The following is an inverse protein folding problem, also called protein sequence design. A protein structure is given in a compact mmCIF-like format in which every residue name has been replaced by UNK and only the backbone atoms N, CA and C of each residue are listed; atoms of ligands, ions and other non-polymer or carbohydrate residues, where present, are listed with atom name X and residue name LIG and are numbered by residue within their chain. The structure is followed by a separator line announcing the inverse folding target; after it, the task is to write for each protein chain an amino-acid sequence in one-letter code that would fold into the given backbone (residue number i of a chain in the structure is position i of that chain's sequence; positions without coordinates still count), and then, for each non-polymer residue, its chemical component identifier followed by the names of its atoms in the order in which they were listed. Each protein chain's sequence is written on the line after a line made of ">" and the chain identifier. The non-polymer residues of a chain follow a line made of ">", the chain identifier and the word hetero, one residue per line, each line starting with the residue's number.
data_IF_574152088302
#
_entry.id   IF_574152088302
#
_cell.length_a   1.000
_cell.length_b   1.000
_cell.length_c   1.000
_cell.angle_alpha   90.00
_cell.angle_beta   90.00
_cell.angle_gamma   90.00
#
_symmetry.space_group_name_H-M   'P 1'
#
loop_
_entity.id
_entity.type
_entity.pdbx_description
1 polymer ?
#
# COMPACT_ATOMS: atom_id res chain seq x y z
N UNK A 1 0.40 49.32 -14.89
CA UNK A 1 1.70 48.69 -13.82
C UNK A 1 2.26 47.55 -15.43
N UNK A 2 3.10 47.84 -15.77
CA UNK A 2 3.71 47.14 -16.90
C UNK A 2 5.15 45.92 -16.52
N UNK A 3 5.26 44.76 -17.03
CA UNK A 3 6.47 44.03 -16.61
C UNK A 3 6.19 42.46 -15.69
N UNK A 4 5.09 41.64 -15.60
CA UNK A 4 5.08 40.70 -15.02
C UNK A 4 5.56 39.27 -15.70
N UNK A 5 5.37 39.46 -16.94
CA UNK A 5 5.31 38.37 -17.98
C UNK A 5 6.51 38.19 -18.28
N UNK A 6 7.77 39.08 -18.29
CA UNK A 6 9.09 38.78 -18.61
C UNK A 6 10.37 37.66 -18.29
N UNK A 7 10.05 37.08 -17.14
CA UNK A 7 10.28 35.99 -16.85
C UNK A 7 9.98 34.96 -17.35
N UNK A 8 8.92 34.64 -17.94
CA UNK A 8 8.27 33.47 -18.53
C UNK A 8 8.55 33.64 -19.66
N UNK A 9 9.35 34.62 -20.49
CA UNK A 9 9.86 34.60 -21.34
C UNK A 9 11.35 34.32 -21.99
N UNK A 10 11.68 34.03 -20.46
CA UNK A 10 13.03 33.65 -20.05
C UNK A 10 13.28 32.06 -19.93
N UNK A 11 12.31 31.67 -20.23
CA UNK A 11 11.97 30.14 -20.05
C UNK A 11 12.96 29.28 -21.11
N UNK A 12 13.91 28.53 -21.15
CA UNK A 12 14.28 27.54 -22.44
C UNK A 12 13.11 27.29 -23.13
N UNK A 13 13.16 27.26 -24.39
CA UNK A 13 12.06 25.98 -25.02
C UNK A 13 12.46 24.84 -24.91
N UNK A 14 13.01 24.42 -24.61
CA UNK A 14 12.77 23.01 -24.03
C UNK A 14 12.76 22.50 -22.19
N UNK A 15 12.83 23.95 -21.75
CA UNK A 15 12.35 23.48 -20.25
C UNK A 15 10.93 22.33 -19.89
N UNK A 16 10.61 22.55 -20.57
CA UNK A 16 8.96 21.49 -20.27
C UNK A 16 9.50 20.48 -21.03
N UNK A 17 10.74 19.77 -21.53
CA UNK A 17 10.90 18.31 -21.86
C UNK A 17 11.66 18.04 -20.57
N UNK A 18 12.75 18.81 -19.91
CA UNK A 18 12.91 18.80 -18.68
C UNK A 18 12.06 18.57 -17.09
N UNK A 19 11.19 19.29 -17.87
CA UNK A 19 9.63 19.69 -16.31
C UNK A 19 9.04 18.19 -15.98
N UNK A 20 8.41 17.51 -17.53
CA UNK A 20 7.58 16.86 -17.68
C UNK A 20 7.46 15.90 -16.82
N UNK A 21 8.76 14.59 -16.07
CA UNK A 21 8.74 13.82 -15.94
C UNK A 21 8.68 13.92 -14.46
N UNK A 22 8.92 15.33 -13.82
CA UNK A 22 8.72 16.11 -12.42
C UNK A 22 7.45 16.26 -12.18
N UNK A 23 6.99 17.01 -13.12
CA UNK A 23 5.23 17.44 -13.38
C UNK A 23 4.77 16.10 -12.74
N UNK A 24 4.61 15.29 -13.85
CA UNK A 24 3.90 13.86 -13.48
C UNK A 24 4.07 13.50 -12.54
N UNK A 25 5.10 12.70 -11.98
CA UNK A 25 5.42 12.80 -10.71
C UNK A 25 4.38 13.39 -9.61
N UNK A 26 5.18 14.51 -9.36
CA UNK A 26 4.30 15.77 -8.30
C UNK A 26 2.94 15.73 -8.43
N UNK A 27 2.01 15.59 -9.52
CA UNK A 27 0.83 15.41 -9.95
C UNK A 27 0.09 13.87 -9.23
N UNK A 28 1.03 13.27 -9.64
CA UNK A 28 0.44 11.79 -9.02
C UNK A 28 0.57 11.91 -7.42
N UNK A 29 1.67 12.71 -7.03
CA UNK A 29 1.79 12.45 -5.33
C UNK A 29 0.78 13.66 -5.07
N UNK A 30 0.66 14.48 -5.62
CA UNK A 30 -0.76 15.52 -4.92
C UNK A 30 -2.17 14.90 -5.11
N UNK A 31 -2.20 13.95 -6.05
CA UNK A 31 -3.90 13.46 -6.58
C UNK A 31 -3.94 12.22 -5.02
N UNK A 32 -2.48 11.38 -5.15
CA UNK A 32 -2.92 10.43 -3.73
C UNK A 32 -3.02 11.29 -2.80
N UNK A 33 -2.20 12.28 -2.16
CA UNK A 33 -2.48 13.31 -1.18
C UNK A 33 -4.33 13.77 -1.17
N UNK A 34 -4.65 14.12 -2.28
CA UNK A 34 -6.03 14.57 -2.39
C UNK A 34 -7.13 13.39 -2.32
N UNK A 35 -6.78 12.42 -2.58
CA UNK A 35 -7.62 11.25 -2.47
C UNK A 35 -8.01 10.70 -0.93
N UNK A 36 -6.92 11.48 0.14
CA UNK A 36 -7.56 11.11 1.55
C UNK A 36 -8.48 12.21 1.97
N UNK A 37 -9.46 11.29 3.09
CA UNK A 37 -10.34 11.98 3.19
C UNK A 37 -10.20 13.06 4.32
N UNK A 38 -8.96 13.01 4.91
CA UNK A 38 -8.75 13.98 5.86
C UNK A 38 -7.64 14.84 5.03
N UNK A 39 -7.16 15.02 3.60
CA UNK A 39 -6.76 15.93 3.62
C UNK A 39 -7.55 17.29 2.80
N UNK A 40 -9.31 17.26 3.35
CA UNK A 40 -9.66 18.23 2.79
C UNK A 40 -9.21 19.68 3.14
N UNK A 41 -9.16 19.63 4.40
CA UNK A 41 -8.16 21.26 4.66
C UNK A 41 -6.83 21.65 3.93
N UNK A 42 -6.25 20.82 3.19
CA UNK A 42 -4.97 21.24 2.21
C UNK A 42 -5.33 21.15 1.25
N UNK A 43 -6.55 20.65 0.52
CA UNK A 43 -7.49 20.78 -0.79
C UNK A 43 -8.27 22.35 -1.15
N UNK A 44 -8.89 22.82 0.26
CA UNK A 44 -9.19 23.79 0.37
C UNK A 44 -8.25 25.06 0.61
N UNK A 45 -7.24 25.06 1.41
CA UNK A 45 -5.98 26.16 1.25
C UNK A 45 -5.44 25.51 -0.13
N UNK A 46 -4.93 24.82 -0.79
CA UNK A 46 -4.46 24.99 -1.87
C UNK A 46 -5.17 25.28 -3.08
N UNK A 47 -6.78 25.51 -2.80
CA UNK A 47 -7.91 25.46 -4.02
C UNK A 47 -7.78 24.41 -5.06
N UNK A 48 -7.32 23.44 -4.57
CA UNK A 48 -6.35 22.29 -5.84
C UNK A 48 -7.72 21.07 -5.27
N UNK A 49 -8.16 20.28 -6.52
CA UNK A 49 -9.01 18.96 -6.46
C UNK A 49 -8.33 18.21 -7.14
N UNK A 50 -8.97 17.02 -7.48
CA UNK A 50 -7.93 16.11 -7.70
C UNK A 50 -8.84 15.93 -9.62
N UNK A 51 -9.39 16.80 -9.78
CA UNK A 51 -9.98 17.18 -11.33
C UNK A 51 -9.03 18.74 -11.58
N UNK A 52 -8.66 19.38 -11.18
CA UNK A 52 -7.28 20.45 -11.35
C UNK A 52 -6.28 19.68 -11.61
N UNK A 53 -5.71 18.79 -10.44
CA UNK A 53 -4.77 18.15 -10.72
C UNK A 53 -4.68 17.42 -11.62
N UNK A 54 -5.72 16.46 -12.23
CA UNK A 54 -5.71 15.63 -13.38
C UNK A 54 -5.85 16.85 -14.71
N UNK A 55 -6.11 17.93 -14.96
CA UNK A 55 -5.88 19.16 -16.08
C UNK A 55 -4.56 19.33 -15.92
N UNK A 56 -3.89 19.49 -14.97
CA UNK A 56 -2.33 20.06 -14.87
C UNK A 56 -1.55 18.86 -15.42
N UNK A 57 -2.29 17.41 -15.32
CA UNK A 57 -1.15 16.89 -15.57
C UNK A 57 -1.50 16.43 -17.32
N UNK A 58 -2.35 16.72 -17.33
CA UNK A 58 -2.62 16.56 -19.17
C UNK A 58 -1.51 17.97 -19.78
N UNK A 59 -0.84 18.70 -19.24
CA UNK A 59 0.14 19.22 -20.10
C UNK A 59 1.05 18.80 -20.50
N UNK A 60 0.89 18.45 -21.41
CA UNK A 60 2.12 18.12 -22.69
C UNK A 60 3.08 18.33 -23.83
N UNK A 61 2.69 19.86 -23.72
CA UNK A 61 3.45 20.94 -24.53
C UNK A 61 4.22 22.49 -23.45
N UNK A 62 4.80 22.38 -24.31
CA UNK A 62 5.93 24.09 -23.68
C UNK A 62 4.68 25.34 -23.73
N UNK A 63 3.80 25.12 -24.89
CA UNK A 63 2.85 26.46 -24.81
C UNK A 63 1.54 26.27 -23.82
N UNK A 64 1.67 24.73 -23.68
CA UNK A 64 0.49 24.81 -22.52
C UNK A 64 0.69 25.33 -21.04
N UNK A 65 2.32 24.86 -20.76
CA UNK A 65 2.55 25.02 -19.52
C UNK A 65 3.14 26.79 -19.45
N UNK A 66 3.42 27.18 -20.49
CA UNK A 66 3.61 28.62 -20.52
C UNK A 66 1.91 29.27 -20.39
N UNK A 67 0.91 28.71 -20.90
CA UNK A 67 -0.34 29.53 -20.98
C UNK A 67 -0.91 28.77 -19.63
N UNK A 68 -0.86 28.37 -18.58
CA UNK A 68 -0.98 27.91 -17.30
C UNK A 68 -0.21 28.71 -16.45
N UNK A 69 1.11 29.06 -16.12
CA UNK A 69 1.14 30.17 -16.02
C UNK A 69 0.80 31.53 -15.83
N UNK A 70 0.39 31.92 -17.28
CA UNK A 70 0.16 33.35 -17.37
C UNK A 70 -1.30 33.10 -16.86
N UNK A 71 -1.79 32.18 -16.80
CA UNK A 71 -3.82 32.20 -16.65
C UNK A 71 -4.07 31.60 -14.87
N UNK A 72 -3.12 31.13 -14.57
CA UNK A 72 -3.17 30.39 -12.80
C UNK A 72 -1.98 29.55 -12.64
N UNK A 73 -0.78 30.34 -12.34
CA UNK A 73 0.30 30.01 -11.55
C UNK A 73 0.04 29.53 -10.57
N UNK A 74 -0.81 29.86 -9.61
CA UNK A 74 -1.01 29.16 -8.44
C UNK A 74 -1.16 27.97 -8.44
N UNK A 75 -2.26 27.77 -9.18
CA UNK A 75 -2.73 26.19 -9.34
C UNK A 75 -1.27 25.40 -9.91
N UNK A 76 -0.16 25.54 -10.43
CA UNK A 76 0.79 25.07 -10.79
C UNK A 76 1.83 25.22 -9.03
N UNK A 77 2.13 26.26 -8.67
CA UNK A 77 2.85 26.18 -7.44
C UNK A 77 2.42 25.27 -6.54
N UNK A 78 0.95 25.68 -6.71
CA UNK A 78 0.79 24.71 -4.99
C UNK A 78 0.81 22.90 -5.55
N UNK A 79 0.61 22.51 -7.03
CA UNK A 79 0.86 21.31 -7.50
C UNK A 79 2.49 20.96 -7.07
N UNK A 80 3.20 21.67 -7.28
CA UNK A 80 4.32 21.49 -7.25
C UNK A 80 4.97 21.22 -5.54
N UNK A 81 4.36 22.27 -5.00
CA UNK A 81 4.02 22.44 -3.53
C UNK A 81 3.85 20.93 -2.97
N UNK A 82 2.79 20.52 -3.31
CA UNK A 82 2.15 19.53 -2.96
C UNK A 82 2.66 18.14 -2.65
N UNK A 83 2.75 18.12 -4.17
CA UNK A 83 3.37 16.90 -4.41
C UNK A 83 4.91 16.59 -4.00
N UNK A 84 5.51 18.06 -3.86
CA UNK A 84 7.09 17.67 -3.06
C UNK A 84 6.63 17.49 -1.85
N UNK A 85 5.91 18.12 -1.47
CA UNK A 85 5.58 17.16 0.63
C UNK A 85 5.26 15.89 0.69
N UNK A 86 4.47 15.50 -0.42
CA UNK A 86 4.28 14.38 -0.50
C UNK A 86 5.08 13.49 -0.24
N UNK A 87 5.87 13.98 -1.36
CA UNK A 87 6.91 12.62 -1.94
C UNK A 87 8.39 12.82 -0.93
N UNK A 88 8.42 13.76 0.00
CA UNK A 88 9.32 13.58 0.98
C UNK A 88 9.01 12.72 2.05
N UNK A 89 7.71 12.04 2.08
CA UNK A 89 6.94 11.63 3.45
C UNK A 89 6.52 9.82 2.80
N UNK A 90 5.91 9.10 3.92
CA UNK A 90 5.86 7.76 3.63
C UNK A 90 4.30 8.25 2.85
N UNK A 91 3.94 8.93 2.19
CA UNK A 91 2.22 8.93 2.12
C UNK A 91 2.89 8.89 0.36
N UNK A 92 3.83 9.45 -0.17
CA UNK A 92 4.20 8.71 -1.77
C UNK A 92 4.67 7.18 -1.61
N UNK A 93 4.85 6.56 -1.15
CA UNK A 93 4.86 5.03 -1.18
C UNK A 93 4.30 4.55 -2.20
N UNK A 94 2.52 4.57 -2.01
CA UNK A 94 1.64 3.83 -2.91
C UNK A 94 2.21 4.16 -4.23
N UNK A 95 2.66 5.95 -4.83
CA UNK A 95 3.10 6.57 -5.88
C UNK A 95 3.96 6.19 -6.68
N UNK A 96 5.17 5.94 -5.65
CA UNK A 96 6.55 5.56 -5.59
C UNK A 96 6.89 4.12 -6.14
N UNK A 97 5.98 2.74 -5.57
CA UNK A 97 5.87 1.51 -5.77
C UNK A 97 5.21 1.46 -7.36
N UNK A 98 4.02 2.65 -7.44
CA UNK A 98 3.42 2.23 -8.90
C UNK A 98 4.95 2.74 -9.94
N UNK A 99 5.10 3.90 -10.19
CA UNK A 99 5.99 4.49 -10.75
C UNK A 99 7.00 3.12 -11.06
N UNK A 100 7.58 2.81 -10.21
CA UNK A 100 8.88 1.97 -9.98
C UNK A 100 8.03 0.68 -10.66
N UNK A 101 6.85 0.14 -10.80
CA UNK A 101 6.10 -1.42 -11.20
C UNK A 101 5.75 -0.53 -13.04
N UNK A 102 5.54 0.31 -12.87
CA UNK A 102 5.14 0.66 -14.75
C UNK A 102 6.99 1.01 -15.50
N UNK A 103 7.65 1.47 -14.88
CA UNK A 103 9.03 1.80 -15.40
C UNK A 103 10.10 0.63 -15.30
N UNK A 104 9.56 -0.48 -14.36
CA UNK A 104 10.25 -1.52 -14.32
C UNK A 104 11.77 -1.44 -13.97
N UNK A 105 11.54 -0.38 -12.91
CA UNK A 105 13.05 0.07 -12.21
C UNK A 105 13.24 -0.76 -11.21
N UNK A 106 15.00 -0.25 -10.08
CA UNK A 106 15.29 -0.74 -9.20
C UNK A 106 14.46 0.52 -8.38
N UNK A 107 14.45 -0.01 -6.51
CA UNK A 107 14.55 0.97 -6.10
C UNK A 107 15.89 2.12 -5.76
N UNK A 108 16.86 1.78 -6.23
CA UNK A 108 17.78 2.30 -5.85
C UNK A 108 17.84 3.84 -7.67
N UNK A 109 17.28 3.14 -8.65
CA UNK A 109 17.27 3.92 -9.91
C UNK A 109 15.81 4.85 -9.35
N UNK A 110 14.71 4.65 -8.89
CA UNK A 110 13.48 5.55 -8.20
C UNK A 110 13.94 6.05 -7.44
N UNK A 111 15.11 5.88 -6.07
CA UNK A 111 15.24 6.88 -5.06
C UNK A 111 16.27 8.04 -5.90
N UNK A 112 17.17 7.72 -7.30
CA UNK A 112 17.88 8.37 -8.05
C UNK A 112 16.84 9.56 -8.87
N UNK A 113 15.55 9.06 -9.40
CA UNK A 113 14.36 9.47 -10.04
C UNK A 113 13.73 10.56 -9.07
N UNK A 114 13.31 10.36 -8.10
CA UNK A 114 12.62 11.49 -7.37
C UNK A 114 13.33 12.30 -6.34
N UNK A 115 15.22 11.90 -5.96
CA UNK A 115 15.72 13.02 -5.97
C UNK A 115 16.01 13.88 -7.05
N UNK A 116 16.41 13.20 -8.44
CA UNK A 116 16.18 14.08 -9.52
C UNK A 116 15.01 15.41 -9.73
N UNK A 117 14.07 15.06 -9.21
CA UNK A 117 12.45 15.63 -9.45
C UNK A 117 12.43 16.41 -8.49
N UNK A 118 12.80 15.86 -7.02
CA UNK A 118 12.24 17.34 -5.94
C UNK A 118 13.31 18.14 -6.07
N UNK A 119 14.72 18.18 -6.67
CA UNK A 119 15.81 19.24 -7.02
C UNK A 119 15.08 19.96 -7.97
N UNK A 120 15.07 19.60 -9.04
CA UNK A 120 14.24 20.05 -10.07
C UNK A 120 13.32 21.16 -9.54
N UNK A 121 12.13 20.27 -8.91
CA UNK A 121 11.11 21.10 -8.44
C UNK A 121 11.28 22.30 -7.42
N UNK A 122 11.86 21.62 -6.48
CA UNK A 122 12.43 22.85 -5.19
C UNK A 122 13.23 24.15 -6.22
N UNK A 123 14.07 23.74 -7.26
CA UNK A 123 13.80 25.27 -8.08
C UNK A 123 13.57 26.13 -9.19
N UNK A 124 12.62 25.24 -9.27
CA UNK A 124 11.66 26.11 -10.22
C UNK A 124 10.33 26.65 -9.58
N UNK A 125 10.15 26.12 -8.04
CA UNK A 125 9.19 26.34 -6.93
C UNK A 125 9.89 27.59 -6.51
N UNK A 126 11.16 27.85 -6.21
CA UNK A 126 11.68 28.95 -5.64
C UNK A 126 11.51 30.14 -7.04
N UNK A 127 11.69 29.88 -8.16
CA UNK A 127 11.30 30.64 -9.11
C UNK A 127 9.86 31.07 -8.87
N UNK A 128 9.10 30.10 -8.58
CA UNK A 128 7.62 30.73 -8.71
C UNK A 128 7.37 31.86 -7.83
N UNK A 129 8.07 31.52 -6.34
CA UNK A 129 7.74 32.01 -5.40
C UNK A 129 8.47 33.91 -5.41
N UNK A 130 9.18 34.33 -6.07
CA UNK A 130 9.51 35.13 -6.64
C UNK A 130 8.97 36.16 -8.00
N UNK A 131 7.85 35.38 -8.31
CA UNK A 131 7.13 35.78 -9.34
C UNK A 131 5.71 36.16 -9.47
N UNK A 132 4.94 34.75 -8.22
CA UNK A 132 3.67 34.64 -8.74
C UNK A 132 2.86 35.11 -7.27
N UNK A 133 1.93 36.00 -7.54
CA UNK A 133 1.20 36.37 -6.44
C UNK A 133 0.53 35.90 -5.38
N UNK A 134 0.53 36.53 -3.76
CA UNK A 134 -0.03 35.61 -3.08
C UNK A 134 -1.67 35.03 -3.71
N UNK A 135 -2.30 34.24 -2.83
CA UNK A 135 -3.90 33.98 -2.67
C UNK A 135 -4.39 35.35 -2.65
N UNK A 136 -5.77 35.18 -2.90
CA UNK A 136 -7.17 36.46 -2.70
C UNK A 136 -6.82 36.23 -0.97
N UNK A 137 -6.51 37.52 -0.11
CA UNK A 137 -6.80 37.58 1.09
C UNK A 137 -5.54 37.27 1.92
N UNK A 138 -4.72 36.72 1.15
CA UNK A 138 -3.21 36.41 1.94
C UNK A 138 -2.50 37.56 2.00
N UNK A 139 -1.64 37.42 2.63
CA UNK A 139 -0.56 38.91 3.02
C UNK A 139 0.65 38.48 2.59
N UNK A 140 0.89 37.25 2.06
CA UNK A 140 2.46 36.94 0.91
C UNK A 140 2.15 35.57 0.99
N UNK A 141 2.96 35.16 -0.29
CA UNK A 141 2.94 33.63 -0.75
C UNK A 141 3.61 32.96 0.55
N UNK A 142 4.23 33.49 1.11
CA UNK A 142 5.49 32.70 1.85
C UNK A 142 4.55 32.15 3.34
N UNK A 143 3.71 33.05 3.73
CA UNK A 143 2.61 32.86 5.19
C UNK A 143 1.63 31.66 4.49
N UNK A 144 1.24 31.91 3.44
CA UNK A 144 0.26 30.84 2.22
C UNK A 144 0.97 29.59 2.60
N UNK A 145 2.03 29.50 2.10
CA UNK A 145 2.97 28.43 1.70
C UNK A 145 3.19 27.65 3.24
N UNK A 146 3.77 28.34 4.19
CA UNK A 146 3.47 27.99 5.96
C UNK A 146 2.22 27.53 6.77
N UNK A 147 0.94 27.77 6.06
CA UNK A 147 0.18 27.24 6.33
C UNK A 147 -0.49 26.46 5.82
N UNK A 148 0.09 26.06 4.56
CA UNK A 148 -0.25 24.86 3.62
C UNK A 148 0.37 23.35 4.27
N UNK A 149 1.74 24.34 4.53
CA UNK A 149 3.13 22.79 5.86
C UNK A 149 2.17 22.98 6.83
N UNK A 150 2.06 23.68 7.70
CA UNK A 150 1.45 23.06 9.32
C UNK A 150 -0.11 22.36 8.85
N UNK A 151 -0.83 22.21 7.65
CA UNK A 151 -2.29 21.19 7.77
C UNK A 151 -1.60 19.99 6.87
N UNK A 152 -0.63 20.63 6.07
CA UNK A 152 -0.01 18.84 5.98
C UNK A 152 0.20 18.22 7.07
N UNK A 153 1.83 18.68 7.72
CA UNK A 153 2.44 18.47 8.96
C UNK A 153 1.09 18.09 9.82
N UNK A 154 -0.07 18.65 10.08
CA UNK A 154 -1.02 17.96 11.09
C UNK A 154 -1.47 17.22 10.42
N UNK A 155 -1.67 16.32 9.37
CA UNK A 155 -1.87 15.13 8.57
C UNK A 155 -1.21 14.23 8.48
N UNK A 156 0.20 14.25 8.95
CA UNK A 156 1.12 13.68 9.19
C UNK A 156 1.20 12.98 10.62
N UNK A 157 0.70 14.11 11.25
CA UNK A 157 0.65 13.50 12.84
C UNK A 157 -0.28 12.59 13.31
N UNK A 158 -1.60 13.02 12.33
CA UNK A 158 -2.88 12.32 12.48
C UNK A 158 -2.57 11.11 12.16
N UNK A 159 -1.51 10.76 11.06
CA UNK A 159 -1.84 8.75 10.88
C UNK A 159 -0.82 8.12 11.77
N UNK A 160 -1.97 7.19 12.43
CA UNK A 160 -1.26 6.18 13.28
C UNK A 160 0.26 5.77 13.10
N UNK A 161 1.45 5.98 13.76
CA UNK A 161 2.65 5.64 13.64
C UNK A 161 2.59 4.40 13.25
N UNK A 162 3.34 4.14 12.22
CA UNK A 162 3.61 2.57 11.81
C UNK A 162 4.39 1.62 13.06
N UNK A 163 3.36 0.64 13.10
CA UNK A 163 3.34 -0.44 14.36
C UNK A 163 4.83 -0.89 14.37
N UNK A 164 5.62 -0.93 15.42
CA UNK A 164 7.32 -1.59 15.42
C UNK A 164 7.07 -2.86 15.05
N UNK A 165 7.85 -3.64 13.92
CA UNK A 165 8.14 -4.60 13.39
C UNK A 165 7.88 -5.47 14.79
N UNK A 166 7.57 -6.83 14.33
CA UNK A 166 7.21 -7.83 15.57
C UNK A 166 7.88 -9.10 14.85
N UNK A 167 7.95 -9.19 13.27
CA UNK A 167 8.76 -10.35 13.29
C UNK A 167 9.74 -10.12 11.35
N UNK A 168 10.37 -10.53 11.00
CA UNK A 168 11.21 -10.23 9.89
C UNK A 168 11.29 -11.85 9.43
N UNK A 169 10.38 -12.16 8.15
CA UNK A 169 10.76 -13.42 7.94
C UNK A 169 11.43 -13.15 6.21
N UNK A 170 12.32 -14.47 6.02
CA UNK A 170 12.19 -14.69 4.44
C UNK A 170 12.14 -16.00 3.80
N UNK A 171 10.89 -15.51 3.02
CA UNK A 171 10.22 -17.06 2.84
C UNK A 171 10.28 -17.59 1.55
N UNK A 172 10.52 -18.80 1.11
CA UNK A 172 10.27 -19.30 -0.31
C UNK A 172 9.12 -19.30 -0.39
N UNK A 173 9.08 -19.51 -1.84
CA UNK A 173 8.03 -19.12 -2.89
C UNK A 173 6.58 -20.18 -2.38
N UNK A 174 7.01 -21.40 -2.35
CA UNK A 174 5.98 -21.81 -1.42
C UNK A 174 5.47 -22.05 -0.27
N UNK A 175 5.79 -21.21 0.86
CA UNK A 175 5.65 -20.45 1.77
C UNK A 175 4.92 -19.26 1.65
N UNK A 176 5.37 -18.22 1.04
CA UNK A 176 4.37 -17.07 0.50
C UNK A 176 3.42 -17.36 -0.35
N UNK A 177 2.90 -18.15 -0.85
CA UNK A 177 1.88 -19.04 -1.30
C UNK A 177 1.13 -19.43 -0.31
N UNK A 178 1.44 -20.55 0.72
CA UNK A 178 0.88 -20.65 1.76
C UNK A 178 0.07 -19.86 2.33
N UNK A 179 0.72 -19.07 2.66
CA UNK A 179 0.32 -17.81 3.69
C UNK A 179 -0.76 -17.30 3.19
N UNK A 180 -0.69 -16.34 1.37
CA UNK A 180 -1.67 -16.08 0.53
C UNK A 180 -2.94 -17.20 0.78
N UNK A 181 -2.59 -18.50 0.11
CA UNK A 181 -3.98 -19.20 0.46
C UNK A 181 -4.34 -19.42 1.55
N UNK A 182 -3.90 -19.28 2.84
CA UNK A 182 -4.68 -19.46 4.33
C UNK A 182 -5.24 -18.47 4.13
N UNK A 183 -4.61 -17.02 3.80
CA UNK A 183 -5.68 -15.59 4.00
C UNK A 183 -6.81 -15.85 3.39
N UNK A 184 -6.62 -16.44 1.75
CA UNK A 184 -7.91 -16.13 1.00
C UNK A 184 -8.65 -16.93 1.14
N UNK A 185 -8.43 -18.21 1.48
CA UNK A 185 -9.42 -19.30 1.65
C UNK A 185 -10.64 -18.74 3.02
N UNK A 186 -9.46 -18.05 4.57
CA UNK A 186 -10.90 -17.73 5.27
C UNK A 186 -11.26 -16.85 4.91
N UNK A 187 -10.82 -15.81 4.36
CA UNK A 187 -11.43 -14.59 3.80
C UNK A 187 -12.54 -15.14 2.77
N UNK A 188 -12.71 -16.21 2.18
CA UNK A 188 -13.65 -16.60 1.10
C UNK A 188 -14.80 -17.97 2.07
N UNK A 189 -13.90 -18.30 3.34
CA UNK A 189 -15.06 -19.27 4.09
C UNK A 189 -16.73 -18.48 3.86
N UNK A 190 -18.04 -19.19 3.60
CA UNK A 190 -19.15 -18.96 3.85
C UNK A 190 -19.69 -18.30 5.22
N UNK A 191 -20.13 -17.23 5.44
CA UNK A 191 -20.13 -16.65 6.82
C UNK A 191 -22.11 -17.08 6.98
N UNK A 192 -22.78 -17.91 6.09
CA UNK A 192 -24.25 -18.23 5.99
C UNK A 192 -24.20 -19.79 6.37
N UNK A 193 -23.39 -20.68 6.91
CA UNK A 193 -24.08 -22.02 6.55
C UNK A 193 -23.89 -22.43 8.08
N UNK A 194 -24.81 -23.34 7.83
CA UNK A 194 -25.10 -24.06 9.55
C UNK A 194 -23.89 -24.96 10.22
N UNK A 195 -22.81 -24.35 9.74
CA UNK A 195 -21.69 -25.33 10.37
C UNK A 195 -21.05 -24.84 11.55
N UNK A 196 -20.75 -25.63 12.88
CA UNK A 196 -20.34 -25.18 13.72
C UNK A 196 -19.39 -24.22 14.09
N UNK A 197 -18.04 -25.04 13.18
CA UNK A 197 -17.28 -24.40 13.29
C UNK A 197 -16.59 -23.04 12.16
N UNK A 198 -17.33 -22.90 11.01
CA UNK A 198 -17.46 -21.90 10.09
C UNK A 198 -18.64 -20.74 11.21
N UNK A 199 -19.08 -20.58 11.75
CA UNK A 199 -19.85 -19.97 12.52
C UNK A 199 -18.58 -19.07 13.79
N UNK A 200 -17.93 -20.31 14.21
CA UNK A 200 -17.09 -19.95 15.29
C UNK A 200 -16.03 -19.22 14.42
N UNK A 201 -15.60 -19.58 13.25
CA UNK A 201 -14.66 -18.46 12.10
C UNK A 201 -14.75 -17.17 12.35
N UNK A 202 -16.16 -17.37 11.68
CA UNK A 202 -16.89 -15.88 11.71
C UNK A 202 -17.22 -15.09 13.10
N UNK A 203 -16.80 -15.52 13.80
CA UNK A 203 -17.01 -14.93 15.23
C UNK A 203 -15.65 -14.15 15.68
N UNK A 204 -14.21 -14.75 15.17
CA UNK A 204 -13.10 -14.18 15.36
C UNK A 204 -13.01 -12.60 14.93
N UNK A 205 -12.32 -11.76 15.60
CA UNK A 205 -12.56 -10.31 15.01
C UNK A 205 -11.27 -9.83 13.95
N UNK A 206 -10.08 -10.77 14.33
CA UNK A 206 -8.79 -10.79 13.16
C UNK A 206 -9.11 -11.60 12.31
N UNK A 207 -9.81 -12.53 11.99
CA UNK A 207 -10.11 -13.10 10.94
C UNK A 207 -11.59 -12.79 10.21
N UNK A 208 -11.57 -11.39 10.32
CA UNK A 208 -12.86 -10.90 9.43
C UNK A 208 -12.42 -10.06 8.08
N UNK A 209 -13.28 -9.93 7.04
CA UNK A 209 -12.44 -9.59 5.70
C UNK A 209 -12.23 -8.60 5.50
N UNK A 210 -12.47 -7.17 6.85
CA UNK A 210 -12.19 -5.78 6.87
C UNK A 210 -11.05 -5.98 7.29
N UNK A 211 -10.44 -6.87 8.22
CA UNK A 211 -9.27 -6.92 9.18
C UNK A 211 -8.51 -7.64 8.34
N UNK A 212 -8.52 -8.49 7.46
CA UNK A 212 -7.52 -9.03 6.99
C UNK A 212 -7.20 -8.66 5.31
N UNK A 213 -8.26 -7.63 4.65
CA UNK A 213 -7.95 -6.96 3.52
C UNK A 213 -6.59 -6.10 3.44
N UNK A 214 -5.95 -5.65 4.56
CA UNK A 214 -4.70 -5.24 4.45
C UNK A 214 -3.46 -6.25 4.27
N UNK A 215 -3.74 -7.18 5.18
CA UNK A 215 -2.96 -7.95 5.15
C UNK A 215 -2.78 -8.85 3.76
N UNK A 216 -3.65 -9.04 3.03
CA UNK A 216 -4.14 -9.66 1.85
C UNK A 216 -3.18 -8.56 0.78
N UNK A 217 -3.74 -7.51 0.77
CA UNK A 217 -2.44 -6.94 0.00
C UNK A 217 -1.46 -6.57 -0.35
N UNK A 218 -0.63 -6.79 1.51
CA UNK A 218 0.45 -6.75 1.78
C UNK A 218 1.03 -7.63 1.42
N UNK A 219 0.72 -8.83 1.90
CA UNK A 219 1.23 -10.02 0.68
C UNK A 219 1.23 -10.02 -0.49
N UNK A 220 -0.07 -9.78 -1.09
CA UNK A 220 0.00 -9.80 -2.64
C UNK A 220 1.52 -8.66 -3.46
N UNK A 221 1.78 -8.08 -2.62
CA UNK A 221 3.01 -6.65 -2.99
C UNK A 221 4.30 -8.03 -3.18
N UNK A 222 4.33 -8.28 -2.07
CA UNK A 222 5.62 -8.90 -1.48
C UNK A 222 6.25 -10.38 -2.77
N UNK A 223 7.40 -10.28 -3.05
CA UNK A 223 8.16 -11.58 -3.95
C UNK A 223 8.50 -12.62 -2.98
N UNK A 224 8.82 -13.71 -3.51
CA UNK A 224 9.78 -14.92 -2.64
C UNK A 224 11.05 -14.06 -2.18
N UNK A 225 11.66 -14.79 -1.18
CA UNK A 225 12.77 -14.15 -0.65
C UNK A 225 13.27 -12.58 -0.67
N UNK A 226 12.25 -12.04 -0.75
CA UNK A 226 12.22 -10.53 -0.11
C UNK A 226 11.74 -10.65 1.37
N UNK A 227 12.52 -10.06 2.24
CA UNK A 227 11.89 -9.60 3.55
C UNK A 227 10.80 -9.16 4.03
N UNK A 228 9.69 -10.19 4.31
CA UNK A 228 8.74 -9.70 4.85
C UNK A 228 8.34 -9.40 6.59
N UNK A 229 8.09 -7.67 6.77
CA UNK A 229 8.12 -7.39 7.87
C UNK A 229 6.88 -7.51 8.43
N UNK A 230 6.68 -7.76 9.40
CA UNK A 230 5.58 -8.27 10.05
C UNK A 230 5.01 -7.45 11.24
N UNK A 231 4.00 -6.28 12.08
CA UNK A 231 3.86 -6.36 12.65
C UNK A 231 2.74 -7.10 13.77
N UNK A 232 3.13 -7.22 14.74
CA UNK A 232 2.02 -7.92 15.53
C UNK A 232 0.73 -8.45 15.56
N UNK A 233 -0.56 -7.44 15.11
CA UNK A 233 -1.74 -7.94 14.66
C UNK A 233 -1.36 -8.83 13.02
N UNK A 234 -0.33 -8.40 12.21
CA UNK A 234 -0.59 -9.28 10.81
C UNK A 234 0.34 -10.29 11.49
N UNK A 235 0.95 -10.64 12.17
CA UNK A 235 1.42 -11.82 12.79
C UNK A 235 0.52 -12.84 13.69
N UNK A 236 -0.32 -12.16 14.48
CA UNK A 236 -2.03 -12.97 14.89
C UNK A 236 -2.92 -13.16 13.89
N UNK A 237 -2.80 -12.40 12.93
CA UNK A 237 -3.70 -13.22 11.91
C UNK A 237 -3.00 -14.15 10.86
N UNK A 238 -1.88 -14.24 10.37
CA UNK A 238 -1.22 -15.41 9.79
C UNK A 238 -1.44 -16.74 10.87
N UNK A 239 -1.15 -16.59 12.17
CA UNK A 239 -1.42 -17.15 12.98
C UNK A 239 -2.26 -18.19 12.88
N UNK A 240 -3.41 -17.39 12.87
CA UNK A 240 -5.25 -18.10 13.35
C UNK A 240 -5.50 -18.48 11.64
N UNK A 241 -4.80 -17.61 10.69
CA UNK A 241 -5.58 -18.19 9.01
C UNK A 241 -4.80 -19.32 8.87
N UNK A 242 -3.13 -19.79 9.04
CA UNK A 242 -2.84 -20.84 8.67
C UNK A 242 -3.42 -21.93 9.78
N UNK A 243 -3.66 -21.84 10.60
CA UNK A 243 -4.60 -23.17 12.00
C UNK A 243 -6.19 -23.28 11.50
N UNK A 244 -6.72 -22.03 11.12
CA UNK A 244 -8.11 -22.14 10.11
C UNK A 244 -7.99 -23.13 8.81
N UNK A 245 -6.99 -23.03 8.01
CA UNK A 245 -6.49 -23.63 7.12
C UNK A 245 -6.23 -24.69 6.91
N UNK A 246 -5.29 -25.35 7.77
CA UNK A 246 -5.02 -26.31 8.08
C UNK A 246 -6.02 -27.26 8.86
N UNK A 247 -7.32 -26.69 9.61
CA UNK A 247 -8.35 -27.08 10.19
C UNK A 247 -8.98 -27.63 8.89
N UNK A 248 -9.60 -26.73 7.96
CA UNK A 248 -10.72 -27.04 7.25
C UNK A 248 -10.06 -27.83 5.73
N UNK A 249 -8.71 -28.22 6.18
CA UNK A 249 -8.04 -29.54 5.06
C UNK A 249 -7.92 -30.93 5.69
N UNK A 250 -8.04 -31.01 7.14
CA UNK A 250 -8.18 -31.82 7.34
C UNK A 250 -9.87 -32.55 8.41
N UNK A 251 -10.71 -31.58 7.87
CA UNK A 251 -12.02 -31.84 8.10
C UNK A 251 -12.60 -31.90 6.99
N UNK A 252 -13.99 -32.49 7.25
CA UNK A 252 -15.33 -32.48 6.25
C UNK A 252 -15.83 -31.34 5.66
N UNK A 253 -14.98 -30.43 6.43
CA UNK A 253 -15.39 -28.69 6.02
C UNK A 253 -15.11 -28.55 4.35
N UNK A 254 -14.00 -29.15 3.31
CA UNK A 254 -14.02 -29.10 2.55
C UNK A 254 -15.17 -29.67 1.36
N UNK A 255 -15.44 -30.94 1.81
CA UNK A 255 -16.66 -31.57 1.37
C UNK A 255 -18.01 -31.41 1.49
N UNK A 256 -18.36 -30.22 2.63
CA UNK A 256 -19.84 -29.63 2.86
C UNK A 256 -20.01 -28.50 2.13
N UNK A 257 -18.51 -27.92 1.99
CA UNK A 257 -18.63 -26.38 1.46
C UNK A 257 -18.68 -26.50 -0.66
N UNK A 258 -18.39 -27.54 -0.88
CA UNK A 258 -17.86 -28.29 -2.18
C UNK A 258 -16.71 -27.97 -2.85
N UNK A 259 -15.74 -27.09 -2.01
CA UNK A 259 -14.14 -27.24 -2.08
C UNK A 259 -13.44 -27.88 -2.50
N UNK A 260 -14.07 -29.50 -2.31
CA UNK A 260 -13.22 -30.25 -3.31
C UNK A 260 -13.00 -30.51 -4.25
N UNK A 261 -13.64 -30.26 -5.62
CA UNK A 261 -13.63 -30.31 -6.74
C UNK A 261 -12.97 -28.98 -7.23
N UNK A 262 -12.53 -27.66 -6.25
CA UNK A 262 -12.10 -26.96 -6.79
C UNK A 262 -10.34 -27.03 -6.94
N UNK A 263 -9.68 -27.79 -5.66
CA UNK A 263 -8.02 -28.15 -5.85
C UNK A 263 -7.68 -29.37 -6.93
N UNK A 264 -6.88 -29.44 -7.20
CA UNK A 264 -6.32 -30.08 -8.13
C UNK A 264 -6.08 -31.46 -7.80
N UNK A 265 -6.71 -32.56 -7.90
CA UNK A 265 -6.06 -33.67 -7.85
C UNK A 265 -5.03 -34.38 -8.97
N UNK A 266 -3.59 -34.47 -7.73
CA UNK A 266 -3.03 -35.29 -8.85
C UNK A 266 -3.06 -36.26 -9.40
N UNK A 267 -2.81 -36.56 -10.98
CA UNK A 267 -2.93 -37.96 -11.28
C UNK A 267 -2.00 -39.09 -11.17
N UNK A 268 -2.58 -40.15 -10.76
CA UNK A 268 -1.53 -41.28 -10.35
C UNK A 268 0.06 -41.07 -11.27
N UNK A 269 -0.07 -40.71 -12.32
CA UNK A 269 1.14 -40.47 -13.15
C UNK A 269 1.42 -39.29 -12.38
N UNK A 270 1.58 -38.37 -11.60
CA UNK A 270 2.61 -37.68 -11.60
C UNK A 270 3.03 -37.74 -9.71
N UNK A 271 2.46 -38.43 -9.47
CA UNK A 271 2.41 -38.74 -8.19
C UNK A 271 3.96 -40.09 -8.04
N UNK A 272 3.96 -40.58 -9.14
CA UNK A 272 4.98 -41.67 -9.48
C UNK A 272 6.32 -41.41 -9.92
N UNK A 273 6.17 -39.86 -10.38
CA UNK A 273 7.42 -39.02 -10.97
C UNK A 273 8.41 -38.74 -10.03
N UNK A 274 7.88 -38.41 -8.63
CA UNK A 274 8.33 -37.55 -7.14
C UNK A 274 8.67 -37.99 -6.47
N UNK A 275 9.86 -38.79 -6.28
CA UNK A 275 10.68 -39.85 -5.39
C UNK A 275 10.34 -39.34 -4.14
N UNK A 276 10.35 -38.23 -3.62
CA UNK A 276 10.04 -37.39 -1.82
C UNK A 276 9.06 -36.54 -2.46
N UNK A 277 8.29 -36.48 -2.90
CA UNK A 277 7.01 -35.58 -2.23
C UNK A 277 5.93 -35.63 -2.01
N UNK A 278 5.25 -35.23 -0.95
CA UNK A 278 3.98 -35.84 0.14
C UNK A 278 3.17 -36.76 -0.24
N UNK A 279 2.67 -37.47 -0.13
CA UNK A 279 2.00 -38.82 -0.60
C UNK A 279 0.47 -38.13 -0.54
N UNK A 280 -0.24 -36.94 -0.40
CA UNK A 280 -1.37 -35.90 -0.86
C UNK A 280 -0.75 -34.18 -0.35
N UNK A 281 -1.65 -33.56 -1.40
CA UNK A 281 -1.25 -32.25 -0.94
C UNK A 281 -2.19 -31.48 0.45
N UNK A 282 -2.98 -32.44 1.41
CA UNK A 282 -3.47 -32.15 2.41
C UNK A 282 -2.22 -32.48 3.26
N UNK A 283 -1.08 -33.51 3.07
CA UNK A 283 -0.39 -33.71 4.03
C UNK A 283 1.29 -32.69 3.88
N UNK A 284 1.19 -31.91 2.63
CA UNK A 284 2.07 -30.70 2.33
C UNK A 284 1.04 -29.82 3.28
N UNK A 285 0.57 -29.09 3.03
CA UNK A 285 -0.39 -28.27 4.00
C UNK A 285 -0.19 -28.36 5.24
N UNK A 286 -0.52 -29.79 5.98
CA UNK A 286 0.02 -29.90 6.92
C UNK A 286 1.26 -29.29 7.80
N UNK A 287 2.19 -30.24 6.87
CA UNK A 287 3.41 -29.55 7.50
C UNK A 287 3.91 -28.84 7.73
N UNK A 288 3.27 -27.60 6.18
CA UNK A 288 3.62 -26.07 5.91
C UNK A 288 3.05 -25.46 7.65
N UNK A 289 1.72 -25.73 7.58
CA UNK A 289 1.09 -25.42 8.83
C UNK A 289 1.51 -25.19 10.10
N UNK A 290 1.97 -26.88 10.16
CA UNK A 290 2.87 -26.93 11.94
C UNK A 290 4.07 -26.76 11.64
N UNK A 291 4.96 -26.25 10.77
CA UNK A 291 5.98 -25.60 10.96
C UNK A 291 5.81 -24.26 11.17
N UNK A 292 5.05 -23.21 10.00
CA UNK A 292 4.42 -21.89 10.85
C UNK A 292 4.43 -22.04 12.46
N UNK A 293 3.45 -22.34 12.59
CA UNK A 293 2.46 -22.70 13.68
C UNK A 293 3.49 -22.82 14.70
N UNK A 294 4.58 -23.88 14.80
CA UNK A 294 5.77 -24.48 16.15
C UNK A 294 6.83 -22.74 15.88
N UNK A 295 6.92 -22.86 14.78
CA UNK A 295 8.22 -21.32 14.60
C UNK A 295 7.16 -20.49 15.53
N UNK A 296 6.20 -19.77 15.22
CA UNK A 296 5.63 -18.94 16.18
C UNK A 296 5.31 -19.22 17.63
N UNK A 297 4.80 -20.32 18.08
CA UNK A 297 4.91 -20.51 19.67
C UNK A 297 6.00 -20.36 20.01
N UNK A 298 7.33 -20.95 19.65
CA UNK A 298 8.89 -20.69 19.80
C UNK A 298 8.89 -19.47 20.01
N UNK A 299 9.34 -18.26 18.99
CA UNK A 299 9.53 -17.14 18.93
C UNK A 299 8.68 -16.11 19.64
N UNK A 300 7.13 -16.25 19.79
CA UNK A 300 6.37 -15.54 20.84
C UNK A 300 5.97 -16.61 21.88
N UNK A 301 6.47 -17.16 22.98
CA UNK A 301 6.22 -17.95 24.14
C UNK A 301 5.53 -17.26 25.23
N UNK A 302 5.63 -16.13 25.38
CA UNK A 302 5.66 -14.75 26.43
C UNK A 302 4.67 -13.62 25.71
N UNK A 303 4.25 -13.69 24.39
CA UNK A 303 3.25 -12.67 23.41
C UNK A 303 1.94 -12.77 24.26
N UNK A 304 1.02 -12.01 24.93
CA UNK A 304 -0.42 -11.92 25.57
C UNK A 304 -0.88 -11.91 24.45
N UNK A 305 -0.51 -11.39 22.97
CA UNK A 305 -1.73 -11.46 21.89
C UNK A 305 -1.61 -12.76 21.17
N UNK A 306 -0.61 -13.29 21.38
CA UNK A 306 -0.34 -14.95 20.46
C UNK A 306 -0.86 -15.88 21.29
N UNK A 307 -0.42 -15.43 22.56
CA UNK A 307 -1.28 -16.82 23.59
C UNK A 307 -3.01 -16.73 23.64
N UNK A 308 -3.52 -14.75 23.13
CA UNK A 308 -5.01 -15.02 23.47
C UNK A 308 -5.39 -15.74 21.81
N UNK A 309 -4.33 -15.75 20.80
CA UNK A 309 -4.92 -16.21 19.71
C UNK A 309 -4.82 -18.09 19.72
N UNK A 310 -3.98 -18.13 20.38
CA UNK A 310 -4.13 -19.96 20.74
C UNK A 310 -4.90 -20.31 21.75
N UNK A 311 -5.87 -19.62 22.37
CA UNK A 311 -6.93 -20.14 23.07
C UNK A 311 -8.28 -19.93 22.10
N UNK A 312 -8.12 -18.74 21.67
CA UNK A 312 -8.94 -18.80 20.46
C UNK A 312 -9.17 -19.87 19.23
N UNK A 313 -7.99 -20.49 18.76
CA UNK A 313 -7.79 -21.64 17.99
C UNK A 313 -8.29 -23.38 18.57
N UNK A 314 -7.84 -23.15 19.89
CA UNK A 314 -8.13 -23.91 20.75
C UNK A 314 -9.78 -24.55 20.74
N UNK A 315 -10.60 -23.43 21.20
CA UNK A 315 -11.91 -23.52 21.25
C UNK A 315 -12.69 -23.69 20.31
N UNK A 316 -11.91 -22.95 18.59
CA UNK A 316 -12.20 -23.14 17.61
C UNK A 316 -11.92 -24.59 16.47
N UNK A 317 -11.21 -25.41 18.06
CA UNK A 317 -11.23 -27.14 17.10
C UNK A 317 -11.45 -27.52 17.82
N UNK A 318 -12.43 -27.56 18.68
CA UNK A 318 -13.09 -27.99 19.54
C UNK A 318 -14.67 -28.15 18.82
N UNK A 319 -15.05 -27.11 17.89
CA UNK A 319 -16.34 -27.27 17.34
C UNK A 319 -16.20 -27.75 16.04
N UNK A 320 -15.10 -28.84 15.20
CA UNK A 320 -15.07 -29.87 14.55
C UNK A 320 -15.22 -31.09 15.17
N UNK A 321 -15.53 -31.14 16.69
CA UNK A 321 -16.27 -32.61 16.97
C UNK A 321 -17.20 -32.70 16.85
#
# INVERSE_FOLDING_TARGET
>A
MPTSTSWLDALPPDFYEQLAHCLSLHGMAAAELLSHPDAQRIATLASLNTRRVQELNQIQTHAELLHILRTDPLALYHLLLLGRLTLETSLAAPVLAYVQQQMGIAAPDMETLTTYCLELSGAFLTTLEEHVPAPAGQVSLGLHRLRLEEAFADLLAAQPAPAPPAANLRLAEQQLQMLRLALLLVHSLPNTTDHPFLRAVAQLPNLQPAALEPLIEHLGRVRAQEQLTLTMPELVQLYQGMQVCGMVFVSDVMSRIGLEDAFPVLSEAEAAATEAAPVSNRQAVGEMVSGFTHWVQRTFPDAPEIQQARQEIRQLADTLG
#
